data_IF_078063900688
#
_entry.id   IF_078063900688
#
_cell.length_a   1.000
_cell.length_b   1.000
_cell.length_c   1.000
_cell.angle_alpha   90.00
_cell.angle_beta   90.00
_cell.angle_gamma   90.00
#
_symmetry.space_group_name_H-M   'P 1'
#
loop_
_entity.id
_entity.type
_entity.pdbx_description
1 polymer ?
#
# COMPACT_ATOMS: atom_id res chain seq x y z
N UNK A 1 0.52 -12.62 11.18
CA UNK A 1 1.85 -13.68 11.07
C UNK A 1 2.23 -13.70 10.15
N UNK A 2 3.06 -13.60 9.25
CA UNK A 2 3.05 -13.56 7.76
C UNK A 2 2.92 -15.03 7.36
N UNK A 3 2.09 -15.92 5.83
CA UNK A 3 2.39 -17.23 5.79
C UNK A 3 3.67 -17.96 6.16
N UNK A 4 4.70 -17.28 5.14
CA UNK A 4 6.32 -17.46 5.40
C UNK A 4 6.30 -18.07 6.91
N UNK A 5 6.31 -17.41 7.94
CA UNK A 5 6.71 -17.48 9.34
C UNK A 5 5.70 -18.63 9.79
N UNK A 6 4.62 -19.52 9.34
CA UNK A 6 3.74 -20.59 9.59
C UNK A 6 4.17 -21.71 8.37
N UNK A 7 5.02 -21.99 7.98
CA UNK A 7 5.37 -22.33 7.17
C UNK A 7 4.48 -22.84 6.12
N UNK A 8 3.32 -22.14 5.41
CA UNK A 8 2.26 -22.11 4.45
C UNK A 8 2.43 -22.82 3.71
N UNK A 9 1.65 -23.09 2.06
CA UNK A 9 2.02 -23.38 0.78
C UNK A 9 2.77 -21.72 0.23
N UNK A 10 3.13 -22.10 -0.83
CA UNK A 10 3.96 -20.64 -1.99
C UNK A 10 2.88 -20.16 -2.21
N UNK A 11 1.06 -20.13 -2.57
CA UNK A 11 -0.05 -19.86 -2.38
C UNK A 11 -0.13 -18.58 -2.00
N UNK A 12 0.05 -19.15 -0.72
CA UNK A 12 -0.54 -18.52 0.58
C UNK A 12 0.82 -17.17 0.77
N UNK A 13 1.83 -17.45 1.01
CA UNK A 13 2.96 -16.70 0.70
C UNK A 13 2.96 -15.59 -0.39
N UNK A 14 2.30 -15.80 -1.68
CA UNK A 14 2.10 -14.76 -2.83
C UNK A 14 1.35 -13.80 -2.22
N UNK A 15 0.14 -14.26 -1.67
CA UNK A 15 -1.03 -13.33 -1.30
C UNK A 15 -0.33 -12.51 -0.39
N UNK A 16 0.29 -12.92 -0.01
CA UNK A 16 1.54 -11.47 1.51
C UNK A 16 2.05 -10.85 0.33
N UNK A 17 2.61 -11.29 0.05
CA UNK A 17 4.11 -10.50 -1.44
C UNK A 17 2.80 -9.37 -2.14
N UNK A 18 1.68 -10.26 -3.00
CA UNK A 18 1.01 -9.19 -3.32
C UNK A 18 0.59 -7.74 -2.75
N UNK A 19 0.22 -8.22 -1.75
CA UNK A 19 -0.50 -7.33 -0.28
C UNK A 19 0.82 -6.17 -0.27
N UNK A 20 1.68 -7.11 0.21
CA UNK A 20 2.92 -5.92 0.92
C UNK A 20 3.34 -4.99 -0.41
N UNK A 21 3.21 -5.65 -1.84
CA UNK A 21 3.89 -4.70 -3.20
C UNK A 21 2.41 -3.76 -3.24
N UNK A 22 1.10 -3.88 -2.93
CA UNK A 22 0.11 -2.81 -2.97
C UNK A 22 0.34 -1.73 -2.10
N UNK A 23 0.62 -2.02 -0.68
CA UNK A 23 0.94 -1.14 0.14
C UNK A 23 2.08 -0.28 -0.23
N UNK A 24 3.12 -0.66 -0.84
CA UNK A 24 4.70 0.17 -1.65
C UNK A 24 3.92 1.07 -2.48
N UNK A 25 3.04 0.64 -3.49
CA UNK A 25 2.26 1.21 -4.22
C UNK A 25 1.57 2.79 -4.19
N UNK A 26 0.78 2.06 -3.10
CA UNK A 26 0.39 3.27 -2.76
C UNK A 26 1.36 4.50 -2.13
N UNK A 27 1.98 4.19 -0.90
CA UNK A 27 3.08 5.48 -0.85
C UNK A 27 3.52 6.09 -1.49
N UNK A 28 3.88 5.08 -2.98
CA UNK A 28 4.70 5.64 -3.75
C UNK A 28 4.09 6.63 -4.77
N UNK A 29 2.91 6.61 -4.88
CA UNK A 29 1.72 7.40 -5.57
C UNK A 29 1.81 6.56 -6.75
N UNK A 30 1.67 5.32 -6.99
CA UNK A 30 1.43 4.82 -7.86
C UNK A 30 -0.20 4.30 -7.81
N UNK A 31 -0.61 4.09 -6.77
CA UNK A 31 -1.90 3.38 -6.16
C UNK A 31 -2.21 5.41 -5.90
N UNK A 32 -3.45 5.66 -5.85
CA UNK A 32 -4.39 6.28 -4.98
C UNK A 32 -5.95 6.89 -5.28
N UNK A 33 -6.49 7.39 -4.03
CA UNK A 33 -7.91 7.70 -4.29
C UNK A 33 -7.95 9.00 -4.32
N UNK A 34 -9.01 10.08 -4.17
CA UNK A 34 -9.23 10.96 -3.77
C UNK A 34 -8.90 11.68 -2.03
N UNK A 35 -9.66 10.47 -1.92
CA UNK A 35 -9.63 10.66 -0.12
C UNK A 35 -7.92 11.21 0.69
N UNK A 36 -7.16 10.20 -0.23
CA UNK A 36 -5.79 10.34 -0.09
C UNK A 36 -5.21 11.66 -0.45
N UNK A 37 -5.49 11.93 -1.52
CA UNK A 37 -4.79 13.27 -2.49
C UNK A 37 -5.10 14.59 -1.21
N UNK A 38 -6.90 14.85 -1.03
CA UNK A 38 -7.08 15.35 -0.30
C UNK A 38 -6.51 15.66 0.95
N UNK A 39 -6.13 14.82 2.06
CA UNK A 39 -5.08 14.41 2.96
C UNK A 39 -4.01 15.10 3.07
N UNK A 40 -3.37 14.59 1.82
CA UNK A 40 -2.12 15.03 1.32
C UNK A 40 -2.19 16.86 1.15
N UNK A 41 -2.87 17.23 0.36
CA UNK A 41 -3.09 18.38 -0.25
C UNK A 41 -3.89 19.67 1.16
N UNK A 42 -4.56 18.89 1.77
CA UNK A 42 -5.13 20.00 3.18
C UNK A 42 -4.28 20.63 3.50
N UNK A 43 -2.88 20.42 3.92
CA UNK A 43 -1.24 20.59 4.41
C UNK A 43 -0.81 21.57 3.64
N UNK A 44 -0.96 21.93 2.44
CA UNK A 44 -0.28 22.47 1.52
C UNK A 44 -1.19 24.07 1.61
N UNK A 45 0.12 24.53 1.11
CA UNK A 45 -0.66 26.40 1.60
C UNK A 45 -1.36 26.42 -0.23
N UNK A 46 -1.87 27.03 -0.42
CA UNK A 46 -3.12 28.00 -1.33
C UNK A 46 -1.74 28.04 -2.25
N UNK A 47 -1.94 27.54 -3.56
CA UNK A 47 -1.07 28.16 -4.73
C UNK A 47 -0.36 27.42 -5.93
N UNK A 48 0.20 25.70 -5.00
CA UNK A 48 0.63 24.58 -5.05
C UNK A 48 0.45 23.42 -6.55
#
# INVERSE_FOLDING_TARGET
>A
RAAFGQGLGGDLVMVDVRQALGALDEILGQRFDNDMLDAIFARFCIGK
#
